data_IF_401900987987
#
_entry.id   IF_401900987987
#
_cell.length_a   1.000
_cell.length_b   1.000
_cell.length_c   1.000
_cell.angle_alpha   90.00
_cell.angle_beta   90.00
_cell.angle_gamma   90.00
#
_symmetry.space_group_name_H-M   'P 1'
#
loop_
_entity.id
_entity.type
_entity.pdbx_description
1 polymer ?
#
# COMPACT_ATOMS: atom_id res chain seq x y z
N UNK A 1 -11.95 3.94 -56.01
CA UNK A 1 -12.02 3.22 -54.81
C UNK A 1 -13.29 3.20 -54.00
N UNK A 2 -14.42 2.36 -53.77
CA UNK A 2 -15.47 2.49 -53.27
C UNK A 2 -15.63 2.46 -52.18
N UNK A 3 -15.48 3.45 -51.56
CA UNK A 3 -15.25 3.31 -49.61
C UNK A 3 -16.20 2.94 -48.60
N UNK A 4 -17.53 2.96 -49.67
CA UNK A 4 -18.87 2.39 -48.72
C UNK A 4 -19.08 0.90 -49.03
N UNK A 5 -18.34 0.37 -49.31
CA UNK A 5 -18.17 -1.38 -49.75
C UNK A 5 -18.44 -1.70 -48.23
N UNK A 6 -19.15 -2.75 -47.46
CA UNK A 6 -18.80 -3.80 -46.49
C UNK A 6 -17.60 -4.25 -46.83
N UNK A 7 -17.18 -5.24 -47.35
CA UNK A 7 -15.68 -5.24 -47.83
C UNK A 7 -14.57 -4.42 -47.31
N UNK A 8 -14.38 -3.30 -47.92
CA UNK A 8 -13.53 -2.14 -47.97
C UNK A 8 -13.51 -1.74 -46.58
N UNK A 9 -14.58 -1.33 -45.51
CA UNK A 9 -15.18 -1.03 -44.33
C UNK A 9 -14.15 -2.17 -43.11
N UNK A 10 -14.07 -3.43 -43.57
CA UNK A 10 -13.98 -4.71 -42.46
C UNK A 10 -12.42 -4.41 -42.44
N UNK A 11 -12.04 -4.52 -44.21
CA UNK A 11 -10.34 -4.82 -44.15
C UNK A 11 -9.52 -3.59 -43.41
N UNK A 12 -10.13 -2.28 -43.92
CA UNK A 12 -9.75 -1.25 -43.37
C UNK A 12 -9.94 -1.59 -41.64
N UNK A 13 -10.89 -1.75 -41.35
CA UNK A 13 -10.93 -1.76 -39.69
C UNK A 13 -9.86 -2.80 -39.38
N UNK A 14 -9.78 -3.89 -39.90
CA UNK A 14 -9.38 -4.83 -39.47
C UNK A 14 -7.62 -4.71 -39.23
N UNK A 15 -7.41 -3.76 -40.67
CA UNK A 15 -5.62 -3.46 -40.71
C UNK A 15 -5.31 -2.54 -40.05
N UNK A 16 -6.52 -1.25 -39.44
CA UNK A 16 -6.17 -0.30 -38.31
C UNK A 16 -6.02 -1.04 -36.78
N UNK A 17 -6.78 -2.04 -36.39
CA UNK A 17 -7.25 -2.36 -35.46
C UNK A 17 -5.64 -3.34 -35.10
N UNK A 18 -5.03 -4.25 -35.73
CA UNK A 18 -3.71 -4.91 -35.92
C UNK A 18 -2.40 -3.89 -35.47
N UNK A 19 -2.99 -2.75 -36.45
CA UNK A 19 -1.59 -1.69 -36.72
C UNK A 19 -1.71 -1.03 -35.05
N UNK A 20 -3.05 -0.65 -34.54
CA UNK A 20 -2.84 -0.24 -33.19
C UNK A 20 -2.31 -1.26 -32.20
N UNK A 21 -2.97 -2.73 -32.30
CA UNK A 21 -2.53 -3.28 -31.23
C UNK A 21 -0.79 -4.05 -31.01
N UNK A 22 -0.47 -3.75 -32.47
CA UNK A 22 1.31 -4.23 -32.39
C UNK A 22 1.98 -2.76 -32.00
N UNK A 23 1.30 -1.49 -32.11
CA UNK A 23 1.55 -0.04 -31.35
C UNK A 23 1.56 -0.39 -29.64
N UNK A 24 0.18 -0.67 -29.46
CA UNK A 24 0.54 -0.22 -27.85
C UNK A 24 0.84 -1.67 -27.54
N UNK A 25 1.35 -2.85 -28.04
CA UNK A 25 2.12 -3.74 -27.25
C UNK A 25 4.06 -3.29 -27.30
N UNK A 26 3.94 -2.79 -28.29
CA UNK A 26 5.58 -2.43 -28.58
C UNK A 26 5.60 -1.33 -27.35
N UNK A 27 4.86 -0.30 -27.47
CA UNK A 27 5.00 0.78 -26.27
C UNK A 27 5.10 0.33 -24.93
N UNK A 28 3.84 -0.91 -24.66
CA UNK A 28 3.81 -1.26 -23.03
C UNK A 28 4.97 -2.20 -23.28
N UNK A 29 6.15 -3.13 -24.09
CA UNK A 29 6.52 -3.55 -23.78
C UNK A 29 7.83 -2.78 -23.27
N UNK A 30 7.84 -2.04 -24.19
CA UNK A 30 9.33 -0.87 -24.52
C UNK A 30 9.61 -0.24 -23.22
N UNK A 31 8.19 0.30 -21.98
CA UNK A 31 7.90 0.90 -21.02
C UNK A 31 8.12 -0.18 -19.89
N UNK A 32 7.92 -1.18 -19.91
CA UNK A 32 7.47 -1.87 -18.93
C UNK A 32 8.41 -2.10 -17.67
N UNK A 33 9.93 -2.62 -18.09
CA UNK A 33 11.41 -2.54 -17.29
C UNK A 33 11.34 -1.22 -16.75
N UNK A 34 11.15 0.16 -16.97
CA UNK A 34 10.54 1.45 -15.96
C UNK A 34 9.91 1.23 -15.61
N UNK A 35 8.20 1.35 -15.67
CA UNK A 35 7.14 0.88 -14.95
C UNK A 35 7.50 -0.35 -13.60
N UNK A 36 8.01 -1.00 -13.92
CA UNK A 36 8.14 -2.36 -12.78
C UNK A 36 9.41 -1.52 -12.04
N UNK A 37 10.37 -1.29 -12.30
CA UNK A 37 11.29 -0.19 -11.89
C UNK A 37 10.20 0.96 -10.94
N UNK A 38 9.79 1.66 -11.27
CA UNK A 38 9.25 2.76 -10.58
C UNK A 38 7.82 2.21 -9.88
N UNK A 39 7.62 0.76 -9.64
CA UNK A 39 6.09 0.30 -8.98
C UNK A 39 7.57 -0.44 -7.71
N UNK A 40 8.33 -0.62 -7.79
CA UNK A 40 9.62 -0.86 -6.70
C UNK A 40 10.21 -0.21 -5.77
N UNK A 41 10.73 0.86 -7.19
CA UNK A 41 10.80 2.41 -5.82
C UNK A 41 9.44 2.55 -4.94
N UNK A 42 8.20 2.74 -5.47
CA UNK A 42 7.04 3.50 -4.91
C UNK A 42 7.30 2.30 -3.54
N UNK A 43 6.84 1.31 -3.86
CA UNK A 43 6.87 0.17 -2.89
C UNK A 43 7.67 0.22 -1.75
N UNK A 44 9.42 0.42 -1.95
CA UNK A 44 10.31 0.93 -0.83
C UNK A 44 9.81 2.23 -0.34
N UNK A 45 8.94 3.07 -0.70
CA UNK A 45 9.04 4.36 -0.56
C UNK A 45 7.87 4.12 0.20
N UNK A 46 6.86 3.19 0.39
CA UNK A 46 5.78 2.88 1.59
C UNK A 46 5.70 2.58 2.41
N UNK A 47 6.66 1.12 2.16
CA UNK A 47 7.64 1.01 3.32
C UNK A 47 8.64 1.53 4.33
N UNK A 48 9.70 2.39 3.89
CA UNK A 48 9.91 3.40 4.73
C UNK A 48 9.05 4.70 5.15
N UNK A 49 7.61 4.97 4.51
CA UNK A 49 6.59 5.64 5.31
C UNK A 49 6.13 5.34 6.29
N UNK A 50 5.63 4.19 6.31
CA UNK A 50 5.41 3.41 7.82
C UNK A 50 6.56 3.13 8.83
N UNK A 51 7.66 3.35 8.16
CA UNK A 51 8.78 3.81 9.15
C UNK A 51 9.19 5.06 9.55
N UNK A 52 8.14 5.93 9.17
CA UNK A 52 7.83 7.39 9.83
C UNK A 52 9.03 7.88 8.70
N UNK A 53 9.75 7.53 7.49
CA UNK A 53 10.95 7.98 7.22
C UNK A 53 10.69 8.66 5.85
N UNK A 54 10.26 9.86 5.85
CA UNK A 54 9.33 10.61 4.49
C UNK A 54 10.50 11.55 3.43
N UNK A 55 9.82 11.89 2.38
CA UNK A 55 10.87 12.33 1.49
C UNK A 55 11.74 11.82 1.00
N UNK A 56 11.92 10.36 0.88
CA UNK A 56 13.14 10.28 0.45
C UNK A 56 13.28 10.19 -1.20
N UNK A 57 14.47 10.93 -1.46
CA UNK A 57 15.17 11.21 -2.28
C UNK A 57 15.67 10.01 -3.37
N UNK A 58 16.33 9.31 -2.21
CA UNK A 58 16.68 7.93 -2.87
C UNK A 58 16.23 6.93 -2.43
N UNK A 59 15.28 5.76 -2.92
CA UNK A 59 14.37 5.05 -2.29
C UNK A 59 15.46 4.06 -1.94
N UNK A 60 16.62 3.54 -3.16
CA UNK A 60 16.54 2.23 -2.77
C UNK A 60 18.25 2.49 -1.27
N UNK A 61 18.84 3.69 -1.58
CA UNK A 61 19.77 3.84 -0.68
C UNK A 61 19.60 3.90 0.91
N UNK A 62 18.29 4.57 1.20
CA UNK A 62 17.62 4.44 2.09
C UNK A 62 17.17 3.23 2.59
N UNK A 63 16.10 1.97 2.03
CA UNK A 63 16.04 1.03 1.77
C UNK A 63 17.05 -0.01 2.60
N UNK A 64 18.08 0.38 1.69
CA UNK A 64 18.64 -0.82 2.00
C UNK A 64 19.81 -0.48 3.52
N UNK A 65 19.85 1.11 3.91
CA UNK A 65 20.09 1.29 5.17
C UNK A 65 19.62 0.75 6.70
N UNK A 66 18.13 0.80 6.12
CA UNK A 66 17.20 0.53 6.96
C UNK A 66 16.92 -1.10 7.03
N UNK A 67 16.12 -1.65 6.02
CA UNK A 67 15.57 -2.98 5.88
C UNK A 67 16.73 -3.83 5.57
N UNK A 68 17.40 -4.58 7.02
CA UNK A 68 17.84 -5.69 7.00
C UNK A 68 17.77 -7.48 6.26
N UNK A 69 16.71 -7.47 6.48
CA UNK A 69 16.03 -8.63 5.53
C UNK A 69 14.48 -8.42 5.46
N UNK A 70 14.34 -8.94 4.66
CA UNK A 70 13.15 -10.35 3.84
C UNK A 70 13.06 -11.15 4.07
N UNK A 71 12.22 -11.53 4.83
CA UNK A 71 11.71 -12.75 5.65
C UNK A 71 10.11 -13.59 5.08
N UNK A 72 10.13 -14.32 4.58
CA UNK A 72 8.69 -15.28 3.99
C UNK A 72 8.23 -15.99 5.33
N UNK A 73 7.14 -15.89 6.00
CA UNK A 73 6.50 -16.60 7.26
C UNK A 73 5.75 -16.86 6.45
N UNK A 74 5.67 -18.34 6.98
CA UNK A 74 4.44 -19.68 6.22
C UNK A 74 3.33 -19.74 7.28
N UNK A 75 2.33 -20.09 7.14
CA UNK A 75 1.17 -20.55 8.44
C UNK A 75 1.20 -20.85 8.94
N UNK A 76 2.36 -21.73 9.63
CA UNK A 76 3.22 -22.36 10.96
C UNK A 76 3.76 -22.02 11.85
N UNK A 77 3.85 -20.43 11.33
CA UNK A 77 4.86 -19.50 11.83
C UNK A 77 6.43 -19.45 11.51
N UNK A 78 6.86 -20.53 10.57
CA UNK A 78 8.49 -20.37 10.26
C UNK A 78 8.71 -19.57 9.03
N UNK A 79 10.17 -18.93 9.62
CA UNK A 79 10.74 -17.70 8.69
C UNK A 79 11.79 -18.56 8.16
N UNK A 80 11.81 -18.27 7.11
CA UNK A 80 12.48 -19.18 5.75
C UNK A 80 12.99 -16.85 5.21
N UNK A 81 14.30 -17.27 5.08
CA UNK A 81 15.22 -15.67 4.21
C UNK A 81 14.63 -15.79 2.75
N UNK A 82 13.83 -14.82 2.76
CA UNK A 82 13.72 -14.16 0.56
C UNK A 82 14.67 -14.43 -0.25
N UNK A 83 15.67 -15.21 -0.39
CA UNK A 83 16.32 -15.19 -1.71
C UNK A 83 16.39 -14.85 -2.72
N UNK A 84 14.85 -14.45 -3.23
CA UNK A 84 14.51 -14.18 -4.61
C UNK A 84 14.41 -12.27 -4.37
N UNK A 85 14.56 -12.14 -6.29
CA UNK A 85 14.39 -10.56 -6.08
C UNK A 85 12.96 -10.40 -5.27
N UNK A 86 13.21 -8.66 -5.46
CA UNK A 86 12.12 -8.13 -4.77
C UNK A 86 10.50 -7.93 -5.29
N UNK A 87 9.98 -8.67 -4.16
CA UNK A 87 8.40 -8.55 -5.06
C UNK A 87 7.97 -7.55 -4.44
N UNK A 88 6.74 -7.19 -5.70
CA UNK A 88 5.91 -5.92 -5.45
C UNK A 88 4.33 -6.44 -4.91
N UNK A 89 3.91 -7.92 -5.21
CA UNK A 89 2.77 -8.26 -5.63
C UNK A 89 2.70 -9.13 -4.18
N UNK A 90 2.68 -8.66 -2.90
CA UNK A 90 2.47 -9.22 -1.37
C UNK A 90 1.20 -10.59 -1.58
N UNK A 91 -0.16 -9.48 -2.35
CA UNK A 91 -1.31 -9.91 -2.52
C UNK A 91 -1.54 -11.96 -2.93
N UNK A 92 -0.32 -11.32 -4.23
CA UNK A 92 -0.21 -12.72 -4.94
C UNK A 92 0.40 -13.47 -4.07
N UNK A 93 1.32 -13.43 -3.34
CA UNK A 93 2.66 -14.16 -2.58
C UNK A 93 1.51 -15.41 -1.79
N UNK A 94 0.68 -14.02 -0.90
CA UNK A 94 -0.11 -15.17 0.01
C UNK A 94 -1.08 -15.47 -0.33
N UNK A 95 -1.90 -15.68 -1.13
CA UNK A 95 -3.11 -16.20 -1.83
C UNK A 95 -2.95 -17.45 -2.39
N UNK A 96 -1.24 -16.95 -3.19
CA UNK A 96 -1.31 -18.51 -4.04
C UNK A 96 -0.11 -19.58 -3.41
N UNK A 97 0.60 -18.63 -2.25
CA UNK A 97 1.65 -19.87 -1.52
C UNK A 97 1.58 -19.89 -0.46
N UNK A 98 0.67 -19.06 0.21
CA UNK A 98 0.18 -19.01 2.00
C UNK A 98 1.63 -18.62 2.81
N UNK A 99 2.52 -17.68 1.97
CA UNK A 99 3.50 -16.80 2.36
C UNK A 99 3.12 -15.83 2.51
N UNK A 100 3.64 -14.59 3.76
CA UNK A 100 3.63 -13.31 4.01
C UNK A 100 5.19 -12.96 4.32
N UNK A 101 5.27 -11.40 3.94
CA UNK A 101 6.31 -11.16 3.62
C UNK A 101 6.69 -10.36 5.12
N UNK A 102 8.09 -10.05 5.65
CA UNK A 102 8.08 -9.48 7.10
C UNK A 102 9.99 -9.08 6.77
N UNK A 103 9.27 -7.54 7.22
CA UNK A 103 10.16 -6.67 6.91
C UNK A 103 11.28 -6.64 7.85
N UNK A 104 12.63 -6.86 8.45
CA UNK A 104 13.07 -6.92 9.67
C UNK A 104 13.96 -5.56 9.28
N UNK A 105 13.44 -4.62 9.77
CA UNK A 105 14.37 -2.81 9.79
C UNK A 105 15.13 -2.70 11.24
N UNK A 106 16.15 -2.30 10.84
CA UNK A 106 16.89 -0.96 12.03
C UNK A 106 16.77 -0.02 11.70
N UNK A 107 16.38 0.84 13.45
CA UNK A 107 16.36 2.50 13.29
C UNK A 107 16.61 2.62 14.74
N UNK A 108 17.51 3.93 15.07
CA UNK A 108 18.16 3.95 16.17
C UNK A 108 18.78 3.11 17.11
N UNK A 109 18.90 1.76 16.71
CA UNK A 109 19.15 0.90 17.79
C UNK A 109 18.27 -0.29 18.07
N UNK A 110 16.47 0.03 17.43
CA UNK A 110 15.80 -0.80 17.80
C UNK A 110 15.33 -1.38 16.66
N UNK A 111 15.09 -2.55 16.77
CA UNK A 111 14.53 -3.40 15.55
C UNK A 111 12.92 -3.28 15.15
N UNK A 112 12.52 -3.21 14.29
CA UNK A 112 11.31 -2.68 14.17
C UNK A 112 10.50 -3.70 12.76
N UNK A 113 9.62 -4.71 12.59
CA UNK A 113 8.79 -5.46 12.01
C UNK A 113 8.07 -5.00 11.17
N UNK A 114 8.04 -4.82 9.60
CA UNK A 114 6.42 -4.35 8.91
C UNK A 114 6.15 -5.49 7.95
N UNK A 115 5.00 -5.43 8.34
CA UNK A 115 4.11 -6.41 7.37
C UNK A 115 3.07 -5.82 6.33
N UNK A 116 3.15 -6.06 5.00
CA UNK A 116 2.44 -6.20 4.00
C UNK A 116 0.99 -6.32 4.87
N UNK A 117 -0.09 -5.68 4.36
CA UNK A 117 -1.29 -5.98 4.55
C UNK A 117 -2.28 -5.44 3.06
N UNK A 118 -3.05 -6.12 2.59
CA UNK A 118 -4.10 -6.43 2.01
C UNK A 118 -5.95 -6.54 1.96
N UNK A 119 -6.28 -6.46 1.25
CA UNK A 119 -7.73 -5.83 1.80
C UNK A 119 -9.01 -5.53 0.39
N UNK A 120 -10.05 -5.75 0.46
CA UNK A 120 -10.74 -5.40 -0.44
C UNK A 120 -11.73 -4.02 0.30
N UNK A 121 -11.23 -2.85 -0.73
CA UNK A 121 -12.70 -1.55 -0.13
C UNK A 121 -13.43 -1.86 -0.96
N UNK A 122 -14.37 -0.52 -0.89
CA UNK A 122 -15.90 -1.07 -1.48
C UNK A 122 -15.32 -0.45 -3.33
N UNK A 123 -14.67 0.37 -3.43
CA UNK A 123 -14.05 0.26 -5.49
C UNK A 123 -12.89 0.06 -5.63
N UNK A 124 -12.15 -0.81 -4.91
CA UNK A 124 -11.31 -1.31 -5.16
C UNK A 124 -10.26 -1.81 -4.37
N UNK A 125 -8.66 -2.30 -4.77
CA UNK A 125 -8.15 -2.92 -3.63
C UNK A 125 -7.48 -1.80 -3.07
N UNK A 126 -7.17 -2.10 -1.36
CA UNK A 126 -6.77 -1.31 -0.26
C UNK A 126 -5.15 -2.18 0.29
N UNK A 127 -4.12 -1.52 0.41
CA UNK A 127 -3.10 -2.27 0.48
C UNK A 127 -2.57 -1.73 1.74
N UNK A 128 -1.55 -2.00 2.51
CA UNK A 128 -0.81 -0.94 3.29
C UNK A 128 0.59 -1.66 3.56
N UNK A 129 1.48 -1.03 4.89
CA UNK A 129 2.30 -2.09 5.38
C UNK A 129 1.96 -1.25 7.18
N UNK A 130 2.31 -2.24 7.91
CA UNK A 130 1.88 -1.49 9.35
C UNK A 130 3.68 -1.90 9.97
N UNK A 131 4.23 -1.23 10.35
CA UNK A 131 4.93 -1.48 11.27
C UNK A 131 4.71 -1.59 13.07
N UNK A 132 6.05 -2.86 13.41
CA UNK A 132 5.66 -2.99 14.70
C UNK A 132 7.23 -2.69 15.44
N UNK A 133 7.11 -2.46 16.54
CA UNK A 133 8.44 -2.56 17.87
C UNK A 133 8.59 -3.42 18.01
N UNK A 134 9.85 -3.55 18.81
CA UNK A 134 10.34 -4.85 19.02
C UNK A 134 9.62 -5.75 19.74
N UNK A 135 9.08 -5.46 21.00
CA UNK A 135 8.12 -6.04 21.27
C UNK A 135 6.47 -6.64 20.74
N UNK A 136 6.68 -6.40 19.20
CA UNK A 136 5.66 -7.05 18.18
C UNK A 136 4.74 -7.01 18.12
N UNK A 137 4.43 -5.97 19.33
CA UNK A 137 2.87 -5.59 19.38
C UNK A 137 2.73 -4.02 19.34
N UNK A 138 3.33 -3.09 19.92
CA UNK A 138 3.28 -1.61 19.59
C UNK A 138 3.57 -1.09 18.29
N UNK A 139 2.83 -0.35 17.41
CA UNK A 139 2.66 0.20 16.28
C UNK A 139 3.53 1.05 16.38
N UNK A 140 4.44 0.92 15.51
CA UNK A 140 5.57 1.95 15.00
C UNK A 140 4.85 2.84 14.35
N UNK A 141 4.47 2.59 13.51
CA UNK A 141 3.93 3.23 12.29
C UNK A 141 2.84 3.04 11.36
N UNK A 142 2.36 3.61 10.35
CA UNK A 142 1.64 2.43 9.36
C UNK A 142 1.55 3.50 7.92
N UNK A 143 1.58 2.79 6.74
CA UNK A 143 1.24 3.61 5.67
C UNK A 143 0.18 2.70 4.75
N UNK A 144 -0.98 3.22 4.51
CA UNK A 144 -2.06 2.67 3.54
C UNK A 144 -2.05 3.11 2.73
N UNK A 145 -2.50 2.86 1.67
CA UNK A 145 -3.03 4.05 -0.25
C UNK A 145 -4.31 2.56 -0.58
N UNK A 146 -4.92 3.17 -1.56
CA UNK A 146 -5.76 2.59 -2.30
C UNK A 146 -6.09 2.74 -3.73
N UNK A 147 -6.33 1.60 -4.60
CA UNK A 147 -6.24 1.69 -6.12
C UNK A 147 -7.41 2.68 -6.25
N UNK A 148 -8.62 3.24 -5.92
CA UNK A 148 -9.64 3.52 -6.41
C UNK A 148 -10.77 3.98 -5.45
N UNK A 149 -10.60 4.22 -4.15
CA UNK A 149 -11.78 4.66 -3.32
C UNK A 149 -11.68 6.42 -3.20
N UNK A 150 -12.45 6.70 -2.93
CA UNK A 150 -13.08 7.83 -3.45
C UNK A 150 -13.16 8.89 -2.23
N UNK A 151 -12.10 10.30 -3.41
CA UNK A 151 -11.98 11.52 -2.36
C UNK A 151 -12.73 11.70 -1.30
N UNK A 152 -12.27 12.56 -0.04
CA UNK A 152 -13.23 12.67 1.12
C UNK A 152 -13.72 11.94 1.41
N UNK A 153 -13.40 10.29 1.27
CA UNK A 153 -14.42 9.58 2.25
C UNK A 153 -13.46 8.06 2.09
N UNK A 154 -13.02 7.29 1.57
CA UNK A 154 -12.38 6.09 2.03
C UNK A 154 -10.71 6.62 1.21
N UNK A 155 -10.68 7.14 0.34
CA UNK A 155 -9.44 7.61 0.54
C UNK A 155 -8.62 8.38 1.58
N UNK A 156 -9.27 8.92 2.23
CA UNK A 156 -8.94 9.20 3.57
C UNK A 156 -7.50 8.42 4.33
N UNK A 157 -8.05 7.24 4.07
CA UNK A 157 -6.99 6.05 4.61
C UNK A 157 -5.40 6.57 4.82
N UNK A 158 -5.31 7.37 2.90
CA UNK A 158 -4.25 7.47 2.45
C UNK A 158 -3.41 9.01 3.32
N UNK A 159 -4.03 9.33 4.06
CA UNK A 159 -4.05 10.76 4.75
C UNK A 159 -3.05 10.57 5.84
N UNK A 160 -2.35 11.37 6.23
CA UNK A 160 -1.20 11.71 7.52
C UNK A 160 -2.25 11.32 8.71
N UNK A 161 -3.36 12.18 8.42
CA UNK A 161 -3.97 12.46 9.72
C UNK A 161 -4.61 11.07 10.31
N UNK A 162 -4.83 10.24 9.52
CA UNK A 162 -5.61 8.80 9.63
C UNK A 162 -4.51 7.79 10.35
N UNK A 163 -3.85 7.67 9.26
CA UNK A 163 -2.27 7.01 9.91
C UNK A 163 -1.67 7.33 11.36
N UNK A 164 -1.53 8.23 11.58
CA UNK A 164 -1.04 8.84 12.65
C UNK A 164 -1.74 8.28 13.97
N UNK A 165 -2.83 7.88 13.88
CA UNK A 165 -3.75 7.59 15.21
C UNK A 165 -3.50 6.52 15.39
N UNK A 166 -2.47 5.63 14.19
CA UNK A 166 -2.02 3.71 14.99
C UNK A 166 -0.74 4.04 15.65
N UNK A 167 -0.35 4.95 15.39
CA UNK A 167 1.27 5.34 16.48
C UNK A 167 1.07 4.90 18.00
N UNK A 168 1.77 4.04 18.38
CA UNK A 168 2.02 3.69 19.80
C UNK A 168 0.53 2.65 20.20
N UNK A 169 -0.48 2.43 19.26
CA UNK A 169 -1.61 1.26 19.77
C UNK A 169 -0.93 -0.12 19.35
N UNK A 170 -1.70 -1.11 20.22
CA UNK A 170 -1.20 -2.72 20.53
C UNK A 170 -1.88 -2.81 19.17
N UNK A 171 -1.50 -3.62 18.74
CA UNK A 171 -1.60 -4.82 17.17
C UNK A 171 -2.76 -5.91 18.05
N UNK A 172 -2.33 -6.26 19.39
CA UNK A 172 -2.77 -8.24 19.74
C UNK A 172 -2.82 -7.77 21.32
N UNK A 173 -4.33 -8.07 21.79
CA UNK A 173 -4.55 -8.50 22.97
C UNK A 173 -4.68 -9.95 23.39
N UNK A 174 -4.20 -10.18 24.14
CA UNK A 174 -4.11 -11.83 24.07
C UNK A 174 -3.90 -12.89 22.69
N UNK A 175 -3.11 -12.44 22.45
CA UNK A 175 -2.93 -13.55 21.07
C UNK A 175 -3.61 -13.40 19.95
N UNK A 176 -4.61 -12.37 20.23
CA UNK A 176 -5.66 -11.92 18.79
C UNK A 176 -5.34 -10.83 18.33
N UNK A 177 -5.59 -10.98 17.20
CA UNK A 177 -5.55 -9.43 16.44
C UNK A 177 -6.81 -8.48 17.20
N UNK A 178 -6.33 -7.41 17.77
CA UNK A 178 -7.30 -6.22 18.93
C UNK A 178 -7.09 -4.89 18.19
N UNK A 179 -6.45 -4.82 16.94
CA UNK A 179 -6.31 -3.67 16.38
C UNK A 179 -7.32 -3.43 14.94
N UNK A 180 -8.37 -2.54 15.52
CA UNK A 180 -9.80 -2.37 14.91
C UNK A 180 -9.76 -0.64 14.72
N UNK A 181 -11.30 -0.46 13.24
CA UNK A 181 -11.01 0.77 12.66
C UNK A 181 -12.32 1.38 13.15
N UNK A 182 -12.77 2.00 14.24
CA UNK A 182 -14.36 2.31 14.98
C UNK A 182 -14.70 3.66 14.35
N UNK A 183 -16.06 3.52 14.05
CA UNK A 183 -16.98 4.87 13.79
C UNK A 183 -16.54 5.69 15.11
N UNK A 184 -16.42 6.82 14.61
CA UNK A 184 -16.32 8.14 15.64
C UNK A 184 -17.00 8.14 17.08
N UNK A 185 -16.85 8.13 18.15
CA UNK A 185 -17.61 7.94 19.03
C UNK A 185 -18.05 6.67 19.88
N UNK A 186 -17.28 5.68 18.93
CA UNK A 186 -17.51 4.08 19.54
C UNK A 186 -16.10 3.66 19.61
N UNK A 187 -14.91 4.11 20.02
CA UNK A 187 -13.75 3.92 20.21
C UNK A 187 -14.48 3.35 21.83
N UNK A 188 -14.23 2.34 22.24
CA UNK A 188 -14.45 1.71 23.20
C UNK A 188 -12.96 0.95 24.03
N UNK A 189 -12.15 0.67 23.32
CA UNK A 189 -10.49 0.33 23.24
C UNK A 189 -9.51 1.19 22.58
N UNK A 190 -9.19 2.13 23.69
CA UNK A 190 -8.40 3.58 22.94
C UNK A 190 -6.93 3.21 22.74
N UNK A 191 -6.73 1.97 23.60
CA UNK A 191 -4.68 1.22 22.72
C UNK A 191 -4.92 0.53 21.60
N UNK A 192 -6.35 0.34 21.50
CA UNK A 192 -6.24 -0.69 20.44
C UNK A 192 -7.05 -0.31 19.08
N UNK A 193 -7.81 0.68 19.09
CA UNK A 193 -8.72 1.26 18.34
C UNK A 193 -8.77 2.39 17.68
N UNK A 194 -8.89 2.83 16.15
CA UNK A 194 -8.48 3.93 15.74
C UNK A 194 -10.12 4.74 15.77
N UNK A 195 -10.11 5.56 15.28
CA UNK A 195 -11.67 6.38 14.58
C UNK A 195 -11.43 6.66 12.67
N UNK A 196 -11.99 6.36 12.11
CA UNK A 196 -12.69 6.14 10.56
C UNK A 196 -13.31 7.84 9.98
N UNK A 197 -13.37 8.52 10.98
CA UNK A 197 -14.20 9.78 10.66
C UNK A 197 -13.25 11.14 11.21
N UNK A 198 -12.63 12.30 10.23
CA UNK A 198 -12.27 13.12 11.65
C UNK A 198 -13.85 14.37 11.24
N UNK A 199 -13.92 14.34 12.50
CA UNK A 199 -14.83 15.81 12.93
C UNK A 199 -14.03 16.67 12.89
N UNK A 200 -14.00 17.63 12.20
CA UNK A 200 -14.12 18.80 12.30
C UNK A 200 -14.43 19.63 13.18
N UNK A 201 -13.76 20.45 14.42
CA UNK A 201 -14.78 21.13 15.26
C UNK A 201 -15.73 21.90 14.20
N UNK A 202 -16.94 22.36 14.35
CA UNK A 202 -17.79 22.92 13.35
C UNK A 202 -17.52 24.54 14.56
N UNK A 203 -16.23 24.73 14.54
CA UNK A 203 -15.53 26.26 15.16
C UNK A 203 -15.36 27.60 14.37
N UNK A 204 -16.70 28.17 14.07
CA UNK A 204 -16.64 29.20 13.54
C UNK A 204 -15.99 29.68 12.06
N UNK A 205 -16.70 29.20 11.19
CA UNK A 205 -16.87 30.32 9.59
C UNK A 205 -17.68 31.51 10.26
N UNK A 206 -17.15 32.73 11.10
CA UNK A 206 -17.56 33.52 11.49
C UNK A 206 -17.00 34.53 10.60
N UNK A 207 -17.99 34.79 9.21
CA UNK A 207 -17.78 35.83 8.34
C UNK A 207 -17.18 37.48 8.99
N UNK A 208 -16.02 37.95 8.64
CA UNK A 208 -15.52 38.95 8.72
C UNK A 208 -15.60 39.29 7.51
N UNK A 209 -16.44 40.55 7.06
CA UNK A 209 -16.71 41.47 6.23
C UNK A 209 -15.68 42.67 6.95
N UNK A 210 -14.55 43.23 5.47
CA UNK A 210 -14.09 44.35 5.76
C UNK A 210 -13.19 44.24 4.04
#
# INVERSE_FOLDING_TARGET
MNTNSNKYTIIYASVMVIIVAFLLAFVSSALKDRQDKNVQLDTKKQILAALNIKDVKDADAEYDKYVQADMLMAEDGSLTENTGAFASNYEKEAKEKGRLHLFVCHIDGQTKYVFPVYGAGLWGAIWGYVALNEDKSTVYGTYFSHASETPGLGAEIATDWFQKQFEGKKALENGEIALGVEKNGKVEKPEFQVMVFRVEPLHRKVWMPC
#
